data_IF_430871784310
#
_entry.id   IF_430871784310
#
_cell.length_a   1.000
_cell.length_b   1.000
_cell.length_c   1.000
_cell.angle_alpha   90.00
_cell.angle_beta   90.00
_cell.angle_gamma   90.00
#
_symmetry.space_group_name_H-M   'P 1'
#
loop_
_entity.id
_entity.type
_entity.pdbx_description
1 polymer ?
#
# COMPACT_ATOMS: atom_id res chain seq x y z
N UNK A 1 -18.02 -3.82 -26.16
CA UNK A 1 -17.21 -3.36 -24.76
C UNK A 1 -18.23 -3.49 -23.46
N UNK A 2 -18.07 -4.07 -22.18
CA UNK A 2 -18.82 -3.59 -21.43
C UNK A 2 -17.90 -4.66 -19.78
N UNK A 3 -17.10 -5.42 -19.76
CA UNK A 3 -16.79 -5.38 -18.61
C UNK A 3 -14.82 -5.90 -18.90
N UNK A 4 -14.86 -6.24 -19.86
CA UNK A 4 -13.27 -6.75 -20.20
C UNK A 4 -12.38 -5.15 -19.24
N UNK A 5 -12.34 -4.34 -19.25
CA UNK A 5 -11.66 -3.69 -18.34
C UNK A 5 -12.02 -3.57 -16.95
N UNK A 6 -12.64 -4.31 -16.31
CA UNK A 6 -12.69 -4.25 -15.13
C UNK A 6 -12.26 -5.72 -14.57
N UNK A 7 -12.48 -6.58 -15.83
CA UNK A 7 -11.88 -8.11 -15.65
C UNK A 7 -10.45 -7.52 -15.59
N UNK A 8 -9.80 -7.22 -16.52
CA UNK A 8 -8.22 -6.73 -16.80
C UNK A 8 -7.70 -6.02 -15.43
N UNK A 9 -8.57 -5.08 -14.81
CA UNK A 9 -8.32 -4.15 -13.82
C UNK A 9 -8.10 -5.21 -11.96
N UNK A 10 -9.00 -6.11 -12.40
CA UNK A 10 -9.01 -6.90 -11.06
C UNK A 10 -7.95 -8.07 -11.24
N UNK A 11 -7.76 -8.59 -12.25
CA UNK A 11 -6.32 -9.25 -11.99
C UNK A 11 -5.16 -8.60 -11.94
N UNK A 12 -5.20 -7.17 -12.61
CA UNK A 12 -3.71 -6.67 -11.95
C UNK A 12 -3.58 -6.60 -10.94
N UNK A 13 -5.00 -6.21 -9.46
CA UNK A 13 -5.01 -5.71 -8.37
C UNK A 13 -4.45 -7.29 -7.45
N UNK A 14 -5.28 -8.35 -8.55
CA UNK A 14 -5.22 -9.50 -7.56
C UNK A 14 -3.85 -10.01 -7.86
N UNK A 15 -2.58 -10.06 -8.79
CA UNK A 15 -1.82 -9.76 -8.86
C UNK A 15 -0.64 -9.18 -7.50
N UNK A 16 -0.75 -8.27 -7.53
CA UNK A 16 0.07 -6.88 -6.58
C UNK A 16 -0.23 -7.66 -5.38
N UNK A 17 -1.46 -8.23 -4.91
CA UNK A 17 -1.62 -8.79 -3.79
C UNK A 17 -0.99 -9.75 -3.63
N UNK A 18 -1.44 -10.76 -4.25
CA UNK A 18 -0.22 -11.83 -4.57
C UNK A 18 1.31 -11.47 -3.56
N UNK A 19 1.57 -10.05 -4.32
CA UNK A 19 3.20 -9.85 -4.48
C UNK A 19 3.22 -8.48 -3.37
N UNK A 20 2.01 -8.66 -2.32
CA UNK A 20 2.08 -7.87 -1.27
C UNK A 20 3.59 -7.69 -0.70
N UNK A 21 4.93 -8.06 -0.34
CA UNK A 21 5.79 -8.09 0.16
C UNK A 21 6.97 -7.32 -0.43
N UNK A 22 6.49 -6.96 -1.59
CA UNK A 22 7.32 -6.44 -2.83
C UNK A 22 6.85 -5.16 -2.79
N UNK A 23 5.07 -4.88 -2.74
CA UNK A 23 4.59 -3.62 -2.53
C UNK A 23 4.70 -2.99 -1.25
N UNK A 24 4.87 -3.68 0.04
CA UNK A 24 5.12 -3.19 0.99
C UNK A 24 6.66 -2.49 1.42
N UNK A 25 7.62 -3.35 0.38
CA UNK A 25 8.86 -2.86 -0.03
C UNK A 25 9.34 -1.40 -0.03
N UNK A 26 8.16 -1.45 -1.74
CA UNK A 26 8.10 0.06 -2.38
C UNK A 26 7.87 1.05 -1.49
N UNK A 27 6.83 0.46 -0.33
CA UNK A 27 6.23 1.99 0.55
C UNK A 27 7.07 2.08 1.59
N UNK A 28 8.29 0.50 1.95
CA UNK A 28 8.98 1.22 2.80
C UNK A 28 10.05 1.98 2.74
N UNK A 29 10.45 1.65 1.19
CA UNK A 29 11.11 3.21 0.81
C UNK A 29 11.03 4.24 0.52
N UNK A 30 9.74 4.46 0.30
CA UNK A 30 8.86 5.80 0.26
C UNK A 30 8.87 6.15 1.66
N UNK A 31 8.72 5.53 2.44
CA UNK A 31 8.53 5.85 4.20
C UNK A 31 9.85 6.57 4.80
N UNK A 32 11.25 5.69 4.47
CA UNK A 32 12.42 6.24 5.05
C UNK A 32 12.93 6.44 4.00
N UNK A 33 12.68 7.54 2.76
CA UNK A 33 13.37 8.46 2.22
C UNK A 33 12.74 10.15 2.53
N UNK A 34 11.84 9.78 3.83
CA UNK A 34 10.99 11.17 4.16
C UNK A 34 11.00 11.09 5.54
N UNK A 35 11.24 9.99 6.53
CA UNK A 35 11.54 9.69 7.74
C UNK A 35 12.34 8.39 8.10
N UNK A 36 13.50 8.78 8.13
CA UNK A 36 14.35 7.33 8.18
C UNK A 36 14.39 6.28 9.06
N UNK A 37 13.53 6.63 10.36
CA UNK A 37 13.44 5.89 11.45
C UNK A 37 11.90 4.71 10.88
N UNK A 38 11.82 5.50 9.89
CA UNK A 38 9.87 4.59 9.91
C UNK A 38 10.07 2.97 10.03
N UNK A 39 9.19 2.40 10.81
CA UNK A 39 8.92 1.27 10.74
C UNK A 39 7.42 0.83 9.89
N UNK A 40 7.53 -0.21 8.93
CA UNK A 40 6.28 -0.37 7.85
C UNK A 40 5.61 -1.69 8.85
N UNK A 41 4.69 -2.23 8.93
CA UNK A 41 3.82 -3.45 8.69
C UNK A 41 3.27 -3.84 8.34
N UNK A 42 2.70 -4.87 7.43
CA UNK A 42 1.75 -5.56 6.76
C UNK A 42 0.68 -5.90 7.91
N UNK A 43 -0.81 -5.52 7.70
CA UNK A 43 -2.08 -6.73 8.22
C UNK A 43 -3.06 -6.85 7.97
N UNK A 44 -4.46 -7.30 7.97
CA UNK A 44 -5.06 -7.24 7.44
C UNK A 44 -5.12 -8.57 6.43
N UNK A 45 -6.44 -8.56 5.45
CA UNK A 45 -6.69 -10.12 4.27
C UNK A 45 -5.31 -10.19 3.90
N UNK A 46 -4.42 -9.60 3.08
CA UNK A 46 -3.08 -9.91 2.50
C UNK A 46 -2.27 -11.11 3.05
N UNK A 47 -2.22 -11.04 4.70
CA UNK A 47 -1.53 -11.92 5.19
C UNK A 47 -2.21 -13.21 5.52
N UNK A 48 -3.68 -13.59 5.10
CA UNK A 48 -4.41 -14.90 5.76
C UNK A 48 -4.81 -15.48 4.27
N UNK A 49 -4.29 -15.35 3.08
CA UNK A 49 -5.10 -15.26 2.18
C UNK A 49 -6.38 -15.22 1.19
N UNK A 50 -6.53 -14.31 2.42
CA UNK A 50 -8.45 -14.04 2.40
C UNK A 50 -8.71 -12.91 1.72
N UNK A 51 -8.28 -12.82 0.54
CA UNK A 51 -8.65 -11.32 0.00
C UNK A 51 -9.15 -11.98 -1.61
N UNK A 52 -9.97 -10.50 -2.22
CA UNK A 52 -10.23 -10.40 -3.67
C UNK A 52 -9.72 -9.63 -4.39
N UNK A 53 -10.33 -9.51 -5.49
CA UNK A 53 -9.93 -8.71 -6.89
C UNK A 53 -10.05 -7.12 -6.14
N UNK A 54 -11.15 -6.79 -5.14
CA UNK A 54 -11.36 -5.83 -4.66
C UNK A 54 -10.77 -5.63 -3.20
N UNK A 55 -10.29 -6.17 -2.64
CA UNK A 55 -9.19 -5.99 -1.76
C UNK A 55 -7.97 -4.87 -1.44
N UNK A 56 -7.38 -4.63 -0.55
CA UNK A 56 -6.29 -3.79 -0.45
C UNK A 56 -5.04 -4.15 -0.03
N UNK A 57 -4.11 -3.82 0.54
CA UNK A 57 -3.03 -4.03 1.13
C UNK A 57 -2.96 -2.83 2.42
N UNK A 58 -3.54 -3.58 3.76
CA UNK A 58 -3.25 -2.68 4.92
C UNK A 58 -1.96 -2.67 5.42
N UNK A 59 -1.47 -0.85 4.80
CA UNK A 59 0.13 -0.74 5.79
C UNK A 59 -0.14 0.25 6.86
N UNK A 60 0.40 0.10 7.91
CA UNK A 60 0.72 0.52 9.07
C UNK A 60 2.37 1.41 8.80
N UNK A 61 2.08 2.57 8.78
CA UNK A 61 3.77 3.13 8.91
C UNK A 61 3.52 3.93 10.31
N UNK A 62 4.91 3.46 11.06
CA UNK A 62 4.68 3.70 12.51
C UNK A 62 6.39 4.72 12.73
N UNK A 63 5.77 6.26 12.83
CA UNK A 63 7.60 7.01 12.22
C UNK A 63 7.00 8.35 13.37
N UNK A 64 7.79 8.92 13.61
CA UNK A 64 8.27 10.12 14.61
C UNK A 64 7.94 11.21 13.26
N UNK A 65 6.87 11.98 13.05
CA UNK A 65 6.40 13.48 11.87
C UNK A 65 5.50 13.75 12.76
N UNK A 66 5.48 15.03 11.62
CA UNK A 66 3.92 15.87 12.01
C UNK A 66 2.66 15.15 11.09
N UNK A 67 1.84 15.91 10.85
CA UNK A 67 0.38 15.29 10.34
C UNK A 67 0.35 15.69 9.03
N UNK A 68 1.35 17.05 8.24
CA UNK A 68 1.93 17.23 6.88
C UNK A 68 2.98 16.62 6.46
N UNK A 69 3.65 16.36 7.20
CA UNK A 69 4.58 15.37 6.53
C UNK A 69 3.67 13.53 6.46
N UNK A 70 2.94 13.53 7.57
CA UNK A 70 2.21 12.15 7.31
C UNK A 70 1.15 12.21 5.89
N UNK A 71 0.65 13.85 5.60
CA UNK A 71 -0.08 13.57 4.33
C UNK A 71 0.67 13.54 3.15
N UNK A 72 1.79 14.10 3.07
CA UNK A 72 2.94 14.15 1.88
C UNK A 72 3.27 12.92 1.93
N UNK A 73 3.27 12.11 2.71
CA UNK A 73 3.79 10.90 2.69
C UNK A 73 2.86 10.18 1.69
N UNK A 74 2.08 10.02 2.46
CA UNK A 74 0.27 9.13 1.92
C UNK A 74 0.43 9.65 0.29
N UNK A 75 -0.01 11.44 -0.44
CA UNK A 75 0.26 11.22 -1.00
C UNK A 75 1.48 10.84 -2.10
N UNK A 76 2.69 10.96 -1.68
CA UNK A 76 4.06 10.33 -2.44
C UNK A 76 3.79 8.43 -2.50
N UNK A 77 3.62 7.77 -1.77
CA UNK A 77 2.71 6.67 -1.86
C UNK A 77 1.72 6.24 -2.83
N UNK A 78 0.82 6.93 -2.79
CA UNK A 78 -0.03 6.77 -3.93
C UNK A 78 0.20 7.22 -5.22
N UNK A 79 1.38 8.00 -5.53
CA UNK A 79 1.52 8.55 -7.10
C UNK A 79 2.60 7.52 -7.29
N UNK A 80 3.44 6.49 -6.75
CA UNK A 80 4.63 5.77 -7.11
C UNK A 80 4.31 4.31 -6.84
N UNK A 81 3.25 4.01 -5.99
CA UNK A 81 2.85 2.61 -6.01
C UNK A 81 1.51 1.89 -6.83
N UNK A 82 1.85 1.42 -7.92
CA UNK A 82 1.16 0.91 -8.43
C UNK A 82 0.24 -0.09 -8.28
N UNK A 83 -0.74 -0.01 -6.47
CA UNK A 83 -1.27 -1.27 -6.49
C UNK A 83 -2.12 -0.42 -5.48
N UNK A 84 -3.45 -1.56 -5.23
CA UNK A 84 -4.27 -0.93 -4.19
C UNK A 84 -3.81 -1.30 -2.79
N UNK A 85 -3.60 -0.01 -1.99
CA UNK A 85 -2.88 0.31 -0.49
C UNK A 85 -3.48 0.94 0.22
N UNK A 86 -3.90 0.55 1.30
CA UNK A 86 -4.63 1.61 2.35
C UNK A 86 -3.23 1.42 3.17
N UNK A 87 -3.26 3.06 3.54
CA UNK A 87 -1.97 3.06 4.06
C UNK A 87 -2.50 4.47 5.40
N UNK A 88 -1.95 3.49 7.05
CA UNK A 88 -2.27 4.16 7.87
C UNK A 88 -1.02 4.69 8.31
N UNK A 89 -0.69 6.21 9.11
CA UNK A 89 0.13 6.75 9.68
C UNK A 89 0.11 6.78 11.18
N UNK A 90 1.04 6.20 12.34
CA UNK A 90 0.90 6.61 13.35
C UNK A 90 2.39 7.34 13.89
N UNK A 91 2.15 8.29 14.81
CA UNK A 91 3.08 9.39 14.47
C UNK A 91 2.90 9.44 16.09
#
# INVERSE_FOLDING_TARGET
>A
MSFDIYIEEGKKALETLRKYREVAEKVKEAARKIAGGAKVYVFGSALTGRYTAASDIDILIVADMGKEEATLLKAEIYKTVDAPVEIHVAT
#
